data_IF_841228098007
#
_entry.id   IF_841228098007
#
_cell.length_a   1.000
_cell.length_b   1.000
_cell.length_c   1.000
_cell.angle_alpha   90.00
_cell.angle_beta   90.00
_cell.angle_gamma   90.00
#
_symmetry.space_group_name_H-M   'P 1'
#
loop_
_entity.id
_entity.type
_entity.pdbx_description
1 polymer ?
#
# COMPACT_ATOMS: atom_id res chain seq x y z
N UNK A 1 -0.76 31.07 13.86
CA UNK A 1 -2.10 30.72 14.86
C UNK A 1 -1.27 30.08 16.01
N UNK A 2 -1.96 29.85 17.28
CA UNK A 2 -1.51 29.25 18.30
C UNK A 2 -1.59 27.66 18.34
N UNK A 3 -0.74 26.61 18.77
CA UNK A 3 -1.34 25.24 18.61
C UNK A 3 -2.90 25.17 18.97
N UNK A 4 -3.12 25.40 19.62
CA UNK A 4 -4.37 25.17 20.85
C UNK A 4 -5.61 25.36 20.10
N UNK A 5 -5.12 26.97 18.57
CA UNK A 5 -6.28 27.59 17.62
C UNK A 5 -6.30 26.42 16.99
N UNK A 6 -5.48 25.84 16.17
CA UNK A 6 -5.34 24.65 15.69
C UNK A 6 -6.39 23.59 15.52
N UNK A 7 -6.41 22.63 17.01
CA UNK A 7 -6.40 21.73 17.77
C UNK A 7 -8.49 21.84 17.36
N UNK A 8 -8.85 23.03 18.02
CA UNK A 8 -10.05 23.90 18.16
C UNK A 8 -10.74 24.18 16.88
N UNK A 9 -9.70 24.43 16.43
CA UNK A 9 -10.28 24.38 14.69
C UNK A 9 -10.74 23.29 13.44
N UNK A 10 -9.50 22.50 14.22
CA UNK A 10 -9.67 20.68 13.33
C UNK A 10 -11.23 20.31 14.17
N UNK A 11 -11.58 20.25 15.68
CA UNK A 11 -12.74 19.98 16.25
C UNK A 11 -14.00 20.43 15.77
N UNK A 12 -13.78 21.72 15.66
CA UNK A 12 -15.07 22.46 14.86
C UNK A 12 -15.24 21.96 13.46
N UNK A 13 -14.33 21.48 12.88
CA UNK A 13 -14.60 21.08 11.54
C UNK A 13 -15.34 19.48 11.66
N UNK A 14 -14.78 18.84 12.40
CA UNK A 14 -14.79 17.23 12.62
C UNK A 14 -16.05 17.14 13.09
N UNK A 15 -16.28 17.97 14.46
CA UNK A 15 -17.64 17.67 15.35
C UNK A 15 -18.61 18.93 15.30
N UNK A 16 -18.22 19.67 13.99
CA UNK A 16 -19.48 20.83 13.98
C UNK A 16 -19.26 22.10 14.74
N UNK A 17 -19.79 23.33 14.01
CA UNK A 17 -19.88 24.38 14.66
C UNK A 17 -20.14 24.30 16.22
N UNK A 18 -20.78 23.56 17.14
CA UNK A 18 -21.13 23.69 18.02
C UNK A 18 -19.52 23.49 19.43
N UNK A 19 -18.85 23.27 18.50
CA UNK A 19 -17.15 22.73 18.74
C UNK A 19 -16.09 24.08 18.59
N UNK A 20 -16.75 25.15 18.10
CA UNK A 20 -16.09 25.94 17.46
C UNK A 20 -15.76 27.06 18.84
N UNK A 21 -14.58 27.29 19.14
CA UNK A 21 -14.50 28.04 20.56
C UNK A 21 -15.15 29.90 19.98
N UNK A 22 -15.96 30.36 20.78
CA UNK A 22 -16.47 31.80 19.74
C UNK A 22 -15.53 33.21 19.28
N UNK A 23 -14.29 33.13 19.76
CA UNK A 23 -12.84 34.17 19.55
C UNK A 23 -12.11 33.10 18.97
N UNK A 24 -12.46 31.69 18.25
CA UNK A 24 -11.43 31.41 16.91
C UNK A 24 -11.39 32.58 15.76
N UNK A 25 -12.49 32.77 15.45
CA UNK A 25 -12.98 33.76 13.95
C UNK A 25 -13.43 34.56 14.48
N UNK A 26 -13.21 36.06 13.60
CA UNK A 26 -13.86 36.94 13.27
C UNK A 26 -15.08 37.15 12.52
N UNK A 27 -16.45 37.51 13.28
CA UNK A 27 -17.80 37.80 12.64
C UNK A 27 -18.64 37.09 13.12
N UNK A 28 -20.09 37.23 12.28
CA UNK A 28 -21.33 36.79 13.49
C UNK A 28 -20.80 34.97 13.28
N UNK A 29 -21.93 34.84 14.08
CA UNK A 29 -21.68 33.11 14.26
C UNK A 29 -22.50 32.30 12.82
N UNK A 30 -23.81 33.08 12.52
CA UNK A 30 -24.38 32.09 11.03
C UNK A 30 -23.31 32.24 9.97
N UNK A 31 -22.30 33.11 9.99
CA UNK A 31 -21.00 33.72 8.98
C UNK A 31 -20.12 32.09 9.21
N UNK A 32 -19.64 32.54 10.82
CA UNK A 32 -18.88 31.32 10.82
C UNK A 32 -19.46 30.17 11.08
N UNK A 33 -20.36 29.52 11.03
CA UNK A 33 -20.89 28.22 10.79
C UNK A 33 -20.88 28.10 9.36
N UNK A 34 -21.51 29.12 8.60
CA UNK A 34 -21.57 28.25 6.66
C UNK A 34 -19.96 28.23 6.45
N UNK A 35 -19.10 28.89 7.05
CA UNK A 35 -17.80 28.91 6.63
C UNK A 35 -16.95 27.49 6.81
N UNK A 36 -17.48 27.20 8.25
CA UNK A 36 -17.27 25.73 8.72
C UNK A 36 -17.54 24.60 7.92
N UNK A 37 -18.94 24.59 7.15
CA UNK A 37 -19.82 23.51 6.84
C UNK A 37 -19.02 23.71 5.31
N UNK A 38 -18.76 25.11 4.71
CA UNK A 38 -18.17 24.87 3.42
C UNK A 38 -16.74 24.38 3.35
N UNK A 39 -16.15 24.52 4.60
CA UNK A 39 -14.51 24.01 4.51
C UNK A 39 -14.71 22.13 5.15
N UNK A 40 -15.59 21.94 5.44
CA UNK A 40 -16.00 20.29 5.80
C UNK A 40 -16.66 19.68 4.58
N UNK A 41 -17.38 20.18 4.14
CA UNK A 41 -17.57 19.31 2.45
C UNK A 41 -16.74 19.50 1.40
N UNK A 42 -15.52 20.71 1.46
CA UNK A 42 -14.32 20.42 1.11
C UNK A 42 -13.44 19.38 1.13
N UNK A 43 -13.28 19.18 2.69
CA UNK A 43 -12.28 18.00 2.94
C UNK A 43 -13.00 17.07 2.55
N UNK A 44 -13.96 16.74 2.90
CA UNK A 44 -15.16 15.56 2.42
C UNK A 44 -14.98 14.99 1.00
N UNK A 45 -15.25 16.09 0.22
CA UNK A 45 -14.96 15.89 -1.60
C UNK A 45 -13.32 15.35 -1.71
N UNK A 46 -12.25 16.15 -1.40
CA UNK A 46 -10.92 15.93 -1.42
C UNK A 46 -10.94 14.41 -0.87
N UNK A 47 -11.28 13.99 0.08
CA UNK A 47 -11.28 12.94 0.67
C UNK A 47 -12.11 11.57 -0.26
N UNK A 48 -13.04 11.59 -1.13
CA UNK A 48 -13.91 10.95 -1.67
C UNK A 48 -12.81 11.06 -3.40
N UNK A 49 -12.13 12.09 -3.43
CA UNK A 49 -11.45 12.22 -5.23
C UNK A 49 -9.86 11.42 -4.54
N UNK A 50 -9.66 11.53 -3.42
CA UNK A 50 -8.48 11.16 -3.22
C UNK A 50 -8.66 9.22 -2.99
N UNK A 51 -9.53 8.84 -2.28
CA UNK A 51 -9.87 7.29 -3.03
C UNK A 51 -10.33 6.89 -4.10
N UNK A 52 -10.84 8.05 -5.35
CA UNK A 52 -10.85 7.22 -6.93
C UNK A 52 -9.78 7.40 -7.09
N UNK A 53 -8.35 8.22 -7.17
CA UNK A 53 -7.26 8.43 -7.28
C UNK A 53 -6.71 7.29 -7.03
N UNK A 54 -6.49 6.54 -5.72
CA UNK A 54 -6.06 5.61 -5.26
C UNK A 54 -6.14 4.53 -6.27
N UNK A 55 -7.54 4.42 -6.20
CA UNK A 55 -8.12 2.52 -6.98
C UNK A 55 -8.97 3.02 -8.17
N UNK A 56 -8.08 3.76 -10.12
CA UNK A 56 -8.68 4.14 -10.58
C UNK A 56 -9.05 2.82 -11.43
N UNK A 57 -8.39 1.53 -11.42
CA UNK A 57 -9.08 0.26 -11.98
C UNK A 57 -10.15 -0.26 -11.21
N UNK A 58 -10.28 -0.07 -9.89
CA UNK A 58 -11.44 -0.20 -9.35
C UNK A 58 -12.70 0.37 -9.74
N UNK A 59 -12.73 1.93 -9.23
CA UNK A 59 -13.66 2.58 -10.22
C UNK A 59 -14.27 2.62 -11.33
N UNK A 60 -13.34 1.68 -12.53
CA UNK A 60 -13.61 1.40 -13.70
C UNK A 60 -14.15 -0.01 -13.45
N UNK A 61 -13.86 -0.83 -12.67
CA UNK A 61 -14.62 -2.09 -13.06
C UNK A 61 -15.97 -2.48 -12.07
N UNK A 62 -16.28 -1.40 -11.33
CA UNK A 62 -17.29 -1.47 -10.25
C UNK A 62 -18.19 -0.49 -10.83
N UNK A 63 -19.61 -0.37 -10.87
CA UNK A 63 -20.58 0.38 -11.01
C UNK A 63 -20.54 1.65 -9.96
N UNK A 64 -20.36 2.91 -10.71
CA UNK A 64 -20.02 4.01 -9.72
C UNK A 64 -20.88 4.60 -9.06
N UNK A 65 -22.00 4.21 -9.04
CA UNK A 65 -22.72 4.21 -7.41
C UNK A 65 -22.16 3.45 -6.40
N UNK A 66 -22.03 1.97 -6.23
CA UNK A 66 -21.57 0.56 -5.35
C UNK A 66 -20.38 1.49 -5.19
N UNK A 67 -19.57 1.88 -5.74
CA UNK A 67 -17.61 2.75 -5.65
C UNK A 67 -18.20 3.68 -4.56
N UNK A 68 -19.13 4.26 -5.00
CA UNK A 68 -19.22 6.04 -3.82
C UNK A 68 -19.94 4.92 -2.23
N UNK A 69 -20.82 4.46 -2.50
CA UNK A 69 -21.70 3.64 -1.50
C UNK A 69 -20.52 2.96 -0.18
N UNK A 70 -19.47 2.06 -1.38
CA UNK A 70 -18.42 1.55 -0.30
C UNK A 70 -17.48 2.68 0.29
N UNK A 71 -16.82 3.62 -0.47
CA UNK A 71 -16.60 4.57 -0.21
C UNK A 71 -17.03 5.64 1.11
N UNK A 72 -18.49 5.93 0.94
CA UNK A 72 -18.85 6.69 1.84
C UNK A 72 -18.51 6.17 3.31
N UNK A 73 -19.09 4.42 3.27
CA UNK A 73 -19.30 3.87 4.38
C UNK A 73 -17.67 4.19 4.85
N UNK A 74 -16.12 3.20 4.29
CA UNK A 74 -15.25 3.76 4.70
C UNK A 74 -14.92 4.66 5.76
N UNK A 75 -15.21 6.12 4.58
CA UNK A 75 -14.54 7.18 5.18
C UNK A 75 -15.19 7.93 6.37
N UNK A 76 -16.56 7.37 6.78
CA UNK A 76 -16.97 7.51 7.98
C UNK A 76 -16.06 7.14 8.71
N UNK A 77 -15.60 6.13 8.93
CA UNK A 77 -14.89 5.10 10.15
C UNK A 77 -14.34 6.12 10.80
N UNK A 78 -14.37 5.84 12.58
CA UNK A 78 -13.49 6.93 13.44
C UNK A 78 -11.72 7.11 13.03
N UNK A 79 -11.52 6.08 12.55
CA UNK A 79 -10.22 5.60 12.64
C UNK A 79 -9.55 5.85 11.24
N UNK A 80 -10.60 5.65 9.89
CA UNK A 80 -10.22 6.38 8.70
C UNK A 80 -10.30 8.01 8.87
N UNK A 81 -11.07 8.60 9.25
CA UNK A 81 -11.48 10.36 9.39
C UNK A 81 -10.21 10.76 9.77
N UNK A 82 -9.41 10.35 10.47
CA UNK A 82 -8.14 11.10 10.81
C UNK A 82 -6.97 10.81 10.48
N UNK A 83 -7.24 9.58 9.15
CA UNK A 83 -5.89 9.07 8.18
C UNK A 83 -5.45 10.50 7.34
N UNK A 84 -4.23 10.99 6.80
CA UNK A 84 -4.14 11.78 5.82
C UNK A 84 -4.31 11.19 4.74
N UNK A 85 -4.03 12.11 3.53
CA UNK A 85 -4.65 11.87 2.13
C UNK A 85 -3.56 10.59 1.32
N UNK A 86 -2.40 10.84 1.62
CA UNK A 86 -1.42 9.62 1.53
C UNK A 86 -1.63 7.66 1.79
N UNK A 87 -2.41 7.87 3.61
CA UNK A 87 -2.55 6.89 4.22
C UNK A 87 -3.96 6.43 3.81
N UNK A 88 -5.28 7.07 3.32
CA UNK A 88 -6.35 7.22 3.04
C UNK A 88 -7.36 5.92 2.69
N UNK A 89 -6.24 5.13 1.74
CA UNK A 89 -6.53 3.82 1.28
C UNK A 89 -6.65 2.37 1.81
N UNK A 90 -5.84 2.52 2.46
CA UNK A 90 -5.74 1.54 3.94
C UNK A 90 -6.60 0.72 4.50
N UNK A 91 -7.35 -0.49 3.86
CA UNK A 91 -8.34 -0.85 4.59
C UNK A 91 -9.68 -0.99 3.83
N UNK A 92 -9.41 -0.34 3.28
CA UNK A 92 -10.39 -0.18 2.24
C UNK A 92 -11.41 -0.93 1.30
N UNK A 93 -10.43 -2.40 0.93
CA UNK A 93 -11.13 -3.68 0.99
C UNK A 93 -12.15 -4.65 1.39
N UNK A 94 -12.27 -3.88 2.47
CA UNK A 94 -13.17 -4.73 3.65
C UNK A 94 -14.34 -4.04 3.56
N UNK A 95 -14.56 -3.02 2.80
CA UNK A 95 -16.17 -2.32 2.29
C UNK A 95 -16.56 -2.87 0.82
N UNK A 96 -15.84 -3.96 0.72
CA UNK A 96 -16.25 -4.46 -0.69
C UNK A 96 -16.81 -5.90 -0.88
N UNK A 97 -17.99 -6.20 -1.53
CA UNK A 97 -18.31 -7.53 -1.35
C UNK A 97 -17.82 -8.65 -2.21
N UNK A 98 -17.57 -7.93 -3.31
CA UNK A 98 -17.32 -9.07 -4.30
C UNK A 98 -15.65 -9.63 -4.06
N UNK A 99 -15.38 -10.57 -3.92
CA UNK A 99 -13.59 -10.88 -3.57
C UNK A 99 -12.69 -10.27 -4.82
N UNK A 100 -13.18 -10.53 -6.06
CA UNK A 100 -12.27 -10.12 -6.92
C UNK A 100 -12.51 -8.71 -7.01
N UNK A 101 -13.11 -8.05 -6.53
CA UNK A 101 -13.06 -6.21 -6.16
C UNK A 101 -12.19 -6.33 -4.75
N UNK A 102 -12.12 -7.05 -3.85
CA UNK A 102 -11.65 -6.94 -2.73
C UNK A 102 -9.77 -7.14 -3.60
N UNK A 103 -9.72 -8.10 -4.55
CA UNK A 103 -8.43 -8.86 -4.92
C UNK A 103 -7.81 -7.24 -5.28
N UNK A 104 -8.36 -6.67 -6.21
CA UNK A 104 -8.08 -5.34 -6.96
C UNK A 104 -7.64 -4.48 -6.37
N UNK A 105 -8.57 -4.31 -5.34
CA UNK A 105 -8.32 -2.96 -4.19
C UNK A 105 -7.18 -3.05 -3.69
N UNK A 106 -6.63 -4.41 -2.80
CA UNK A 106 -5.60 -4.83 -2.46
C UNK A 106 -4.07 -4.77 -3.13
N UNK A 107 -4.45 -5.25 -4.22
CA UNK A 107 -3.24 -4.77 -5.45
C UNK A 107 -3.51 -3.17 -6.05
N UNK A 108 -3.89 -2.22 -5.90
CA UNK A 108 -3.99 -0.84 -6.45
C UNK A 108 -3.02 -0.65 -5.13
N UNK A 109 -3.81 -0.98 -3.76
CA UNK A 109 -3.02 0.07 -2.43
C UNK A 109 -1.66 -1.14 -2.78
N UNK A 110 -1.14 -2.03 -3.03
CA UNK A 110 -0.11 -2.80 -2.77
C UNK A 110 0.89 -1.83 -3.84
N UNK A 111 0.46 -1.69 -5.35
CA UNK A 111 1.07 -1.35 -6.21
C UNK A 111 1.51 0.40 -5.99
N UNK A 112 0.65 0.73 -5.10
CA UNK A 112 0.85 2.21 -4.84
C UNK A 112 1.84 2.53 -3.22
N UNK A 113 2.14 1.34 -2.90
CA UNK A 113 3.23 1.29 -1.37
C UNK A 113 4.60 0.87 -2.29
N UNK A 114 4.56 0.03 -3.10
CA UNK A 114 5.93 -0.35 -4.19
C UNK A 114 5.75 0.81 -5.07
N UNK A 115 4.88 1.72 -5.06
CA UNK A 115 5.62 2.53 -6.01
C UNK A 115 6.59 3.93 -4.98
N UNK A 116 5.81 3.74 -3.83
CA UNK A 116 6.14 5.14 -3.05
C UNK A 116 7.35 4.33 -1.90
N UNK A 117 7.70 3.42 -2.27
CA UNK A 117 9.25 2.41 -1.44
C UNK A 117 10.30 3.11 -1.32
N UNK A 118 10.96 3.45 -0.51
CA UNK A 118 12.48 3.51 -0.69
C UNK A 118 13.38 3.00 -1.85
N UNK A 119 14.19 3.87 -2.40
CA UNK A 119 15.14 2.65 -3.62
C UNK A 119 16.03 1.83 -2.60
N UNK A 120 16.70 1.08 -3.32
CA UNK A 120 17.06 0.17 -3.30
C UNK A 120 17.79 -0.58 -4.57
N UNK A 121 19.17 -1.31 -4.23
CA UNK A 121 19.58 -2.39 -5.45
C UNK A 121 19.28 -3.65 -5.39
N UNK A 122 18.52 -4.41 -6.45
CA UNK A 122 17.99 -5.21 -6.17
C UNK A 122 19.54 -6.56 -6.55
N UNK A 123 19.21 -7.74 -5.68
CA UNK A 123 20.34 -8.38 -5.77
C UNK A 123 19.84 -9.24 -7.23
N UNK A 124 21.38 -9.44 -7.82
CA UNK A 124 21.51 -10.38 -9.19
C UNK A 124 22.00 -11.47 -8.78
N UNK A 125 21.62 -12.53 -9.75
CA UNK A 125 22.48 -13.88 -9.75
C UNK A 125 23.90 -13.75 -9.87
N UNK A 126 24.54 -12.72 -10.37
CA UNK A 126 25.82 -12.18 -10.93
C UNK A 126 25.90 -12.06 -9.83
N UNK A 127 25.64 -11.31 -8.80
CA UNK A 127 26.21 -10.69 -7.47
C UNK A 127 26.60 -11.89 -7.05
N UNK A 128 25.23 -12.85 -6.50
CA UNK A 128 25.70 -14.01 -5.68
C UNK A 128 26.93 -14.95 -5.76
N UNK A 129 26.89 -14.86 -7.81
CA UNK A 129 27.76 -15.96 -8.14
C UNK A 129 29.38 -15.34 -8.36
N UNK A 130 29.53 -13.94 -7.50
CA UNK A 130 30.84 -13.34 -7.49
C UNK A 130 31.10 -13.66 -5.80
N UNK A 131 30.50 -13.74 -4.87
CA UNK A 131 30.45 -14.41 -3.68
C UNK A 131 31.95 -15.34 -3.45
N UNK A 132 32.65 -15.46 -3.01
CA UNK A 132 33.48 -16.53 -1.97
C UNK A 132 32.70 -17.64 -1.22
N UNK A 133 32.89 -18.83 -1.53
CA UNK A 133 31.82 -19.81 -0.51
C UNK A 133 31.52 -19.50 1.32
N UNK A 134 32.17 -19.13 1.39
CA UNK A 134 32.18 -18.47 2.82
C UNK A 134 31.21 -17.48 3.32
N UNK A 135 31.52 -16.13 2.06
CA UNK A 135 30.80 -15.10 2.37
C UNK A 135 29.64 -15.00 1.36
N UNK A 136 29.13 -16.31 0.99
CA UNK A 136 28.00 -16.44 0.17
C UNK A 136 26.73 -16.77 1.20
N UNK A 137 27.84 -17.93 2.44
CA UNK A 137 26.87 -18.89 3.06
C UNK A 137 26.40 -17.79 4.16
N UNK A 138 27.61 -16.73 4.49
CA UNK A 138 27.32 -15.94 5.70
C UNK A 138 26.26 -14.71 5.71
N UNK A 139 26.25 -14.95 3.94
CA UNK A 139 25.37 -13.39 3.82
C UNK A 139 24.00 -13.35 4.27
N UNK A 140 23.84 -12.19 4.35
CA UNK A 140 22.45 -12.18 5.10
C UNK A 140 21.32 -10.86 3.50
N UNK A 141 19.75 -11.91 3.31
CA UNK A 141 18.94 -11.72 2.56
C UNK A 141 18.12 -10.91 3.10
N UNK A 142 17.58 -9.85 2.37
CA UNK A 142 15.95 -9.10 3.23
C UNK A 142 15.32 -8.62 1.65
N UNK A 143 14.01 -8.56 2.40
CA UNK A 143 13.36 -7.90 0.88
C UNK A 143 13.60 -6.54 0.41
N UNK A 144 13.50 -6.15 -0.77
CA UNK A 144 13.48 -5.06 -1.50
C UNK A 144 12.35 -4.23 -1.41
N UNK A 145 12.89 -2.89 -0.45
CA UNK A 145 11.66 -2.29 0.49
C UNK A 145 10.83 -1.86 -0.75
N UNK A 146 10.50 -2.11 -1.95
CA UNK A 146 9.06 -2.12 -2.70
C UNK A 146 8.65 -3.52 -2.91
N UNK A 147 9.37 -4.43 -2.72
CA UNK A 147 8.40 -6.07 -2.84
C UNK A 147 6.95 -6.07 -1.66
N UNK A 148 6.24 -6.20 -2.25
CA UNK A 148 4.84 -6.42 -2.07
C UNK A 148 4.15 -7.75 -2.52
N UNK A 149 3.56 -8.54 -1.80
CA UNK A 149 2.85 -9.60 -2.27
C UNK A 149 1.54 -9.78 -1.59
N UNK A 150 0.54 -10.37 -2.18
CA UNK A 150 -0.85 -10.75 -1.59
C UNK A 150 -1.34 -12.12 -1.85
N UNK A 151 -2.10 -12.57 -1.30
CA UNK A 151 -2.76 -14.10 -1.72
C UNK A 151 -4.16 -13.61 -2.36
N UNK A 152 -4.51 -13.83 -3.74
CA UNK A 152 -5.60 -13.73 -4.29
C UNK A 152 -7.12 -14.73 -3.53
N UNK A 153 -8.11 -13.95 -3.53
CA UNK A 153 -9.08 -14.99 -3.57
C UNK A 153 -9.83 -15.21 -4.65
N UNK A 154 -9.98 -14.98 -5.35
CA UNK A 154 -10.39 -15.57 -6.54
C UNK A 154 -9.01 -14.87 -7.60
N UNK A 155 -8.00 -16.06 -7.45
CA UNK A 155 -6.93 -15.97 -8.90
C UNK A 155 -7.47 -16.08 -10.08
N UNK A 156 -8.57 -16.78 -10.67
CA UNK A 156 -8.43 -17.11 -12.15
C UNK A 156 -9.95 -15.74 -12.55
N UNK A 157 -9.94 -15.14 -11.69
CA UNK A 157 -10.87 -13.85 -12.42
C UNK A 157 -10.04 -12.48 -12.07
N UNK A 158 -8.67 -12.87 -11.61
CA UNK A 158 -7.82 -11.75 -11.25
C UNK A 158 -7.11 -11.41 -13.22
N UNK A 159 -7.91 -10.23 -13.61
CA UNK A 159 -7.61 -9.95 -15.17
C UNK A 159 -8.10 -8.18 -15.42
N UNK A 160 -7.41 -7.91 -14.76
CA UNK A 160 -7.87 -6.12 -14.50
C UNK A 160 -6.91 -5.12 -15.39
N UNK A 161 -6.62 -5.53 -16.39
CA UNK A 161 -5.76 -4.72 -17.64
C UNK A 161 -4.08 -4.32 -17.01
N UNK A 162 -3.63 -5.31 -16.09
CA UNK A 162 -2.35 -5.08 -15.71
C UNK A 162 -1.69 -6.10 -17.05
N UNK A 163 -0.18 -6.14 -16.92
CA UNK A 163 0.54 -6.87 -17.86
C UNK A 163 1.38 -7.91 -16.77
N UNK A 164 0.25 -8.96 -16.32
CA UNK A 164 1.02 -10.21 -15.21
C UNK A 164 1.34 -11.13 -15.86
N UNK A 165 2.85 -11.10 -15.53
CA UNK A 165 3.23 -12.90 -15.83
C UNK A 165 2.89 -13.35 -14.63
N UNK A 166 2.93 -14.83 -15.35
CA UNK A 166 2.95 -16.09 -14.55
C UNK A 166 1.51 -16.49 -14.17
N UNK A 167 1.41 -17.48 -13.49
CA UNK A 167 -0.18 -18.12 -12.91
C UNK A 167 -0.63 -18.60 -11.44
N UNK A 168 0.22 -18.23 -11.10
CA UNK A 168 0.05 -19.08 -9.17
C UNK A 168 -0.86 -17.84 -8.73
N UNK A 169 -1.03 -18.35 -7.08
CA UNK A 169 -1.80 -17.50 -6.62
C UNK A 169 -1.99 -16.51 -5.70
N UNK A 170 -0.65 -15.90 -5.81
CA UNK A 170 -0.07 -15.11 -5.22
C UNK A 170 0.43 -13.97 -6.05
N UNK A 171 -0.48 -12.86 -5.82
CA UNK A 171 0.26 -11.66 -6.93
C UNK A 171 1.40 -10.93 -6.14
N UNK A 172 2.66 -11.11 -6.54
CA UNK A 172 3.99 -9.89 -6.04
C UNK A 172 3.96 -9.04 -6.90
N UNK A 173 4.06 -7.82 -6.43
CA UNK A 173 4.83 -6.62 -7.26
C UNK A 173 6.02 -6.57 -6.36
N UNK A 174 6.76 -6.24 -7.29
CA UNK A 174 8.34 -5.52 -7.88
C UNK A 174 8.79 -4.26 -8.43
N UNK A 175 9.75 -3.50 -7.49
CA UNK A 175 10.02 -2.07 -8.73
C UNK A 175 11.55 -2.18 -8.56
N UNK A 176 12.10 -3.32 -9.63
CA UNK A 176 13.52 -3.22 -9.53
C UNK A 176 13.89 -1.89 -10.37
N UNK A 177 13.93 -1.24 -10.86
CA UNK A 177 14.01 -0.22 -11.44
C UNK A 177 13.00 0.79 -11.11
N UNK A 178 12.85 1.76 -12.33
CA UNK A 178 11.81 2.53 -11.93
C UNK A 178 10.33 2.47 -11.94
N UNK A 179 9.95 1.08 -12.49
CA UNK A 179 8.29 0.54 -13.07
C UNK A 179 8.13 -0.33 -11.81
N UNK A 180 6.96 -0.45 -11.75
CA UNK A 180 6.10 -1.25 -10.89
C UNK A 180 6.24 -2.72 -11.55
N UNK A 181 6.36 -3.67 -11.54
CA UNK A 181 5.96 -5.15 -11.96
C UNK A 181 5.17 -5.90 -11.26
N UNK A 182 4.50 -6.41 -12.20
CA UNK A 182 3.39 -7.52 -11.30
C UNK A 182 3.88 -8.77 -12.03
N UNK A 183 3.53 -9.81 -10.68
CA UNK A 183 4.07 -10.88 -11.27
C UNK A 183 2.91 -11.89 -10.83
N UNK A 184 2.59 -13.08 -10.85
CA UNK A 184 1.82 -14.14 -10.14
C UNK A 184 2.77 -15.32 -9.66
N UNK A 185 2.98 -15.70 -8.77
CA UNK A 185 3.40 -16.12 -8.38
C UNK A 185 3.10 -17.20 -7.23
N UNK A 186 4.02 -18.92 -6.90
CA UNK A 186 2.98 -19.81 -6.29
C UNK A 186 3.29 -19.81 -5.14
N UNK A 187 3.31 -20.53 -4.16
CA UNK A 187 3.16 -21.15 -2.80
C UNK A 187 4.22 -20.80 -2.27
N UNK A 188 4.99 -21.89 -2.71
CA UNK A 188 6.65 -21.90 -2.44
C UNK A 188 7.46 -20.31 -2.74
N UNK A 189 7.22 -19.77 -3.61
CA UNK A 189 7.67 -18.26 -3.34
C UNK A 189 7.33 -17.42 -2.56
N UNK A 190 5.77 -17.41 -1.86
CA UNK A 190 5.52 -16.91 -0.80
C UNK A 190 5.37 -17.14 0.13
N UNK A 191 6.09 -18.54 0.67
CA UNK A 191 7.03 -18.92 1.73
C UNK A 191 8.31 -18.29 2.10
N UNK A 192 8.81 -18.19 0.75
CA UNK A 192 10.38 -17.58 0.73
C UNK A 192 10.01 -16.01 1.31
N UNK A 193 9.07 -15.73 0.58
CA UNK A 193 8.93 -13.76 0.98
C UNK A 193 8.56 -13.96 2.43
N UNK A 194 7.35 -14.74 2.69
CA UNK A 194 7.36 -14.71 3.94
C UNK A 194 8.74 -15.03 5.40
N UNK A 195 9.63 -15.86 5.23
CA UNK A 195 10.81 -15.42 5.21
C UNK A 195 11.58 -14.96 5.63
N UNK A 196 11.74 -13.64 4.02
CA UNK A 196 12.54 -12.61 4.17
C UNK A 196 12.22 -11.39 4.94
N UNK A 197 11.05 -11.24 5.09
CA UNK A 197 10.50 -10.28 5.45
C UNK A 197 10.92 -9.48 7.17
N UNK A 198 11.52 -10.68 7.35
CA UNK A 198 13.10 -10.02 8.60
C UNK A 198 14.27 -10.68 7.60
N UNK A 199 15.60 -10.21 7.99
CA UNK A 199 16.96 -10.63 7.24
C UNK A 199 17.29 -11.87 7.73
N UNK A 200 17.75 -12.39 7.06
CA UNK A 200 18.01 -13.88 6.85
C UNK A 200 19.60 -14.71 6.41
N UNK A 201 20.10 -15.28 6.83
CA UNK A 201 21.43 -15.94 6.47
C UNK A 201 20.98 -16.56 4.88
N UNK A 202 21.60 -16.61 4.14
CA UNK A 202 21.71 -17.60 2.84
C UNK A 202 21.46 -18.92 3.38
N UNK A 203 22.17 -19.32 4.21
CA UNK A 203 22.52 -20.46 4.99
C UNK A 203 20.96 -21.11 5.12
N UNK A 204 19.90 -20.21 5.72
CA UNK A 204 18.76 -20.81 6.42
C UNK A 204 17.59 -21.10 4.74
N UNK A 205 18.27 -20.82 4.03
CA UNK A 205 17.38 -20.91 2.78
C UNK A 205 17.41 -22.10 1.62
N UNK A 206 19.00 -22.79 2.62
CA UNK A 206 19.23 -23.82 1.40
C UNK A 206 18.04 -25.11 2.02
N UNK A 207 17.04 -24.51 2.00
CA UNK A 207 16.36 -25.86 2.40
C UNK A 207 14.78 -25.65 1.32
N UNK A 208 14.97 -23.96 0.80
CA UNK A 208 13.98 -23.96 -0.43
C UNK A 208 13.81 -24.05 -1.31
N UNK A 209 12.63 -23.85 -2.01
CA UNK A 209 12.62 -23.89 -3.70
C UNK A 209 13.32 -23.22 -4.11
N UNK A 210 14.46 -24.15 -4.85
CA UNK A 210 15.64 -22.92 -5.70
C UNK A 210 15.24 -22.63 -6.78
N UNK A 211 14.18 -23.16 -7.91
CA UNK A 211 13.46 -22.39 -8.70
C UNK A 211 12.60 -21.21 -8.40
N UNK A 212 11.79 -21.72 -6.89
CA UNK A 212 11.12 -20.33 -6.41
C UNK A 212 12.23 -18.82 -6.24
N UNK A 213 12.93 -19.59 -5.35
CA UNK A 213 14.03 -18.27 -5.28
C UNK A 213 14.69 -17.60 -6.44
N UNK A 214 15.45 -18.18 -7.37
CA UNK A 214 15.44 -17.99 -8.43
C UNK A 214 14.41 -16.82 -8.91
N UNK A 215 13.18 -17.31 -9.20
CA UNK A 215 12.15 -16.75 -9.64
C UNK A 215 12.01 -15.42 -9.01
N UNK A 216 11.94 -15.19 -8.06
CA UNK A 216 12.18 -14.25 -6.96
C UNK A 216 13.36 -12.86 -6.64
N UNK A 217 14.57 -13.61 -7.07
CA UNK A 217 15.86 -12.65 -7.73
C UNK A 217 15.71 -12.24 -8.86
N UNK A 218 15.22 -12.81 -9.67
CA UNK A 218 14.70 -12.26 -10.98
C UNK A 218 14.03 -11.33 -11.11
N UNK A 219 12.75 -11.03 -10.54
CA UNK A 219 11.82 -10.20 -10.12
C UNK A 219 12.58 -9.06 -9.38
N UNK A 220 13.75 -8.97 -9.11
CA UNK A 220 14.35 -7.85 -8.16
C UNK A 220 13.58 -7.65 -6.89
N UNK A 221 13.31 -8.86 -5.90
CA UNK A 221 12.41 -8.49 -4.92
C UNK A 221 13.59 -8.56 -3.30
N UNK A 222 14.40 -9.17 -3.97
CA UNK A 222 15.77 -9.47 -2.78
C UNK A 222 17.02 -8.49 -3.18
N UNK A 223 17.55 -7.93 -1.74
CA UNK A 223 18.50 -6.85 -1.55
C UNK A 223 19.63 -8.02 -0.81
N UNK A 224 20.58 -7.65 -1.14
CA UNK A 224 22.10 -7.74 0.01
C UNK A 224 22.09 -7.06 1.01
N UNK A 225 22.14 -7.42 2.31
CA UNK A 225 22.17 -6.54 3.66
C UNK A 225 23.79 -6.48 3.24
N UNK A 226 24.14 -4.75 3.38
CA UNK A 226 25.26 -5.10 4.13
C UNK A 226 25.51 -5.09 5.21
N UNK A 227 26.50 -5.94 5.78
CA UNK A 227 27.40 -5.91 6.53
C UNK A 227 27.84 -4.41 7.27
N UNK A 228 27.80 -3.72 7.76
CA UNK A 228 28.14 -3.01 8.28
C UNK A 228 29.69 -3.20 9.36
N UNK A 229 30.53 -3.02 8.70
CA UNK A 229 31.47 -2.65 9.81
C UNK A 229 31.52 -1.53 10.81
N UNK A 230 31.05 -2.44 12.24
CA UNK A 230 31.04 -1.47 13.01
C UNK A 230 32.58 -1.00 13.27
#
# INVERSE_FOLDING_TARGET
MRPESFNAFHEAIRFGAGHCPPDLFDGSVPAIVRGLKVHANNIAHARHVALEETYPRLLRAMDPGAFHEAAEQFLDQPHVVSLSLDALGEGFERYLEEASFRDLARAEWRWLEAFHAAEAEALTLADLASLQPDALLAARLRLHPATRWLVLEEPEAFDWDWQIAGDGEVLLLSRPDAEVLLRRVDAEAASILSALSRSRPVVRLLGADLPALITLIDAGTIVLESVRED
#
